data_IF_156248031823
#
_entry.id   IF_156248031823
#
_cell.length_a   1.000
_cell.length_b   1.000
_cell.length_c   1.000
_cell.angle_alpha   90.00
_cell.angle_beta   90.00
_cell.angle_gamma   90.00
#
_symmetry.space_group_name_H-M   'P 1'
#
loop_
_entity.id
_entity.type
_entity.pdbx_description
1 polymer ?
#
# COMPACT_ATOMS: atom_id res chain seq x y z
N UNK A 1 -16.57 -21.36 -14.04
CA UNK A 1 -15.26 -20.61 -14.54
C UNK A 1 -15.41 -19.89 -12.86
N UNK A 2 -14.56 -20.28 -12.15
CA UNK A 2 -14.73 -19.74 -10.57
C UNK A 2 -13.58 -18.67 -10.79
N UNK A 3 -13.56 -17.66 -9.46
CA UNK A 3 -12.53 -17.11 -9.46
C UNK A 3 -11.46 -17.47 -9.40
N UNK A 4 -10.55 -17.71 -9.40
CA UNK A 4 -9.20 -18.46 -9.00
C UNK A 4 -8.98 -17.46 -8.10
N UNK A 5 -8.68 -17.90 -6.88
CA UNK A 5 -8.12 -16.53 -6.07
C UNK A 5 -6.76 -16.56 -6.54
N UNK A 6 -7.20 -14.53 -6.84
CA UNK A 6 -6.07 -14.11 -7.04
C UNK A 6 -4.56 -14.66 -6.17
N UNK A 7 -3.59 -14.43 -6.53
CA UNK A 7 -2.71 -15.02 -6.11
C UNK A 7 -2.37 -13.81 -5.22
N UNK A 8 -2.73 -13.65 -4.29
CA UNK A 8 -1.90 -13.24 -3.34
C UNK A 8 -2.09 -12.00 -3.32
N UNK A 9 -2.80 -11.30 -3.09
CA UNK A 9 -2.42 -10.29 -2.69
C UNK A 9 -1.62 -9.81 -1.48
N UNK A 10 -1.02 -9.98 -1.44
CA UNK A 10 -0.07 -9.08 -0.71
C UNK A 10 -0.44 -8.88 0.75
N UNK A 11 0.71 -8.79 0.90
CA UNK A 11 1.28 -9.09 2.73
C UNK A 11 1.69 -7.75 2.76
N UNK A 12 1.20 -6.26 3.07
CA UNK A 12 1.89 -5.07 3.34
C UNK A 12 1.21 -5.44 4.94
N UNK A 13 1.56 -4.77 5.45
CA UNK A 13 0.83 -4.81 6.83
C UNK A 13 -1.05 -5.11 7.03
N UNK A 14 -1.80 -4.40 5.90
CA UNK A 14 -2.66 -4.19 6.14
C UNK A 14 -3.07 -5.69 4.96
N UNK A 15 -2.05 -5.71 3.70
CA UNK A 15 -2.28 -6.95 2.94
C UNK A 15 -2.12 -8.28 3.53
N UNK A 16 -1.25 -8.17 4.87
CA UNK A 16 -0.74 -9.66 5.28
C UNK A 16 -2.40 -9.61 5.88
N UNK A 17 -2.90 -9.24 6.46
CA UNK A 17 -4.59 -9.16 7.01
C UNK A 17 -5.30 -9.75 6.20
N UNK A 18 -5.52 -9.26 5.22
CA UNK A 18 -5.75 -9.69 4.47
C UNK A 18 -5.92 -10.73 3.46
N UNK A 19 -4.56 -11.06 3.54
CA UNK A 19 -3.85 -12.43 2.33
C UNK A 19 -4.31 -13.53 3.72
N UNK A 20 -4.26 -13.58 5.07
CA UNK A 20 -4.03 -14.40 6.36
C UNK A 20 -5.40 -14.99 5.95
N UNK A 21 -6.51 -13.90 6.15
CA UNK A 21 -7.93 -14.66 6.02
C UNK A 21 -8.52 -15.50 5.24
N UNK A 22 -7.67 -15.59 4.06
CA UNK A 22 -8.71 -16.29 3.35
C UNK A 22 -7.82 -17.22 1.92
N UNK A 23 -7.18 -17.59 2.06
CA UNK A 23 -6.83 -17.92 1.16
C UNK A 23 -7.16 -18.92 0.78
N UNK A 24 -7.20 -19.65 0.29
CA UNK A 24 -7.99 -20.85 0.40
C UNK A 24 -7.92 -21.34 -0.93
N UNK A 25 -6.87 -21.63 -1.25
CA UNK A 25 -6.64 -22.75 -2.36
C UNK A 25 -6.21 -23.68 -2.69
N UNK A 26 -5.91 -23.79 -2.84
CA UNK A 26 -5.56 -24.26 -3.94
C UNK A 26 -4.61 -25.29 -3.47
N UNK A 27 -3.84 -25.32 -4.69
CA UNK A 27 -3.25 -26.12 -4.48
C UNK A 27 -2.64 -26.59 -3.04
N UNK A 28 -2.44 -27.23 -2.29
CA UNK A 28 -1.73 -27.40 -1.46
C UNK A 28 -0.78 -27.46 -1.22
N UNK A 29 -0.42 -26.67 -0.03
CA UNK A 29 0.72 -26.10 -0.25
C UNK A 29 1.25 -26.47 0.82
N UNK A 30 1.42 -26.91 1.38
CA UNK A 30 1.87 -27.19 2.87
C UNK A 30 1.85 -26.67 3.12
N UNK A 31 2.09 -26.02 4.71
CA UNK A 31 2.04 -24.62 5.78
C UNK A 31 2.26 -23.70 5.33
N UNK A 32 3.78 -23.68 4.60
CA UNK A 32 4.22 -22.39 4.33
C UNK A 32 3.56 -21.67 2.92
N UNK A 33 3.78 -20.03 3.32
CA UNK A 33 3.11 -19.17 1.92
C UNK A 33 4.13 -18.34 1.79
N UNK A 34 4.83 -18.46 0.39
CA UNK A 34 5.58 -17.05 0.67
C UNK A 34 5.30 -16.49 -0.43
N UNK A 35 5.30 -15.51 -0.82
CA UNK A 35 5.24 -14.35 -2.22
C UNK A 35 6.29 -13.36 -1.96
N UNK A 36 6.54 -12.43 -3.61
CA UNK A 36 7.07 -11.63 -3.80
C UNK A 36 6.76 -10.35 -4.69
N UNK A 37 6.90 -9.51 -4.38
CA UNK A 37 6.45 -8.51 -5.61
C UNK A 37 7.20 -7.43 -5.78
N UNK A 38 6.70 -7.06 -6.60
CA UNK A 38 7.44 -5.81 -7.69
C UNK A 38 6.77 -4.53 -8.13
N UNK A 39 7.05 -3.37 -7.99
CA UNK A 39 5.88 -2.50 -8.56
C UNK A 39 6.67 -1.07 -9.61
N UNK A 40 6.84 -1.12 -10.65
CA UNK A 40 6.89 0.02 -10.85
C UNK A 40 6.19 1.08 -10.96
N UNK A 41 6.46 2.90 -10.28
CA UNK A 41 5.22 3.56 -10.60
C UNK A 41 5.73 4.70 -11.11
N UNK A 42 4.90 5.45 -11.68
CA UNK A 42 5.33 6.61 -12.17
C UNK A 42 4.17 7.79 -12.15
N UNK A 43 4.30 8.82 -11.38
CA UNK A 43 2.82 10.09 -11.38
C UNK A 43 3.79 11.14 -12.63
N UNK A 44 3.16 11.96 -13.30
CA UNK A 44 3.70 12.33 -14.30
C UNK A 44 3.67 13.72 -13.81
N UNK A 45 3.77 15.04 -14.15
CA UNK A 45 3.79 16.08 -13.71
C UNK A 45 2.81 16.57 -13.21
N UNK A 46 3.00 16.90 -11.96
CA UNK A 46 1.68 17.47 -10.96
C UNK A 46 1.60 18.71 -11.01
N UNK A 47 0.62 19.28 -11.63
CA UNK A 47 0.81 20.48 -11.54
C UNK A 47 0.73 21.20 -9.98
N UNK A 48 1.48 22.41 -9.07
CA UNK A 48 1.04 22.58 -7.93
C UNK A 48 0.30 24.15 -8.01
N UNK A 49 -0.48 24.22 -7.35
CA UNK A 49 -1.52 25.20 -7.36
C UNK A 49 -0.86 26.77 -7.60
N UNK A 50 0.97 26.95 -6.54
CA UNK A 50 1.47 28.03 -5.99
C UNK A 50 2.38 28.33 -7.45
N UNK A 51 2.25 27.85 -8.61
CA UNK A 51 2.84 27.48 -9.26
C UNK A 51 4.28 26.30 -9.24
N UNK A 52 4.80 25.92 -10.91
CA UNK A 52 5.97 24.76 -11.03
C UNK A 52 4.86 23.42 -10.99
N UNK A 53 6.02 22.36 -10.85
CA UNK A 53 5.23 20.87 -10.73
C UNK A 53 6.43 20.23 -10.63
N UNK A 54 5.51 19.08 -10.21
CA UNK A 54 6.69 17.40 -9.64
C UNK A 54 6.40 16.62 -10.12
N UNK A 55 7.42 15.59 -10.36
CA UNK A 55 6.89 14.37 -10.88
C UNK A 55 7.25 13.38 -10.32
N UNK A 56 7.47 11.85 -9.89
CA UNK A 56 7.68 10.77 -9.45
C UNK A 56 8.03 9.56 -10.19
N UNK A 57 9.28 8.84 -9.76
CA UNK A 57 9.11 7.51 -10.14
C UNK A 57 9.89 7.03 -9.00
N UNK A 58 9.65 5.16 -9.22
CA UNK A 58 10.28 4.61 -8.28
C UNK A 58 10.02 3.35 -7.93
N UNK A 59 9.97 2.49 -7.29
CA UNK A 59 10.17 0.88 -7.41
C UNK A 59 9.53 0.87 -5.64
N UNK A 60 9.09 -0.46 -6.08
CA UNK A 60 8.43 -0.91 -4.49
C UNK A 60 8.48 -2.17 -4.68
N UNK A 61 9.45 -2.70 -3.11
CA UNK A 61 9.36 -4.30 -3.21
C UNK A 61 8.81 -4.64 -1.93
N UNK A 62 7.86 -6.35 -2.36
CA UNK A 62 7.52 -6.58 -1.30
C UNK A 62 7.68 -8.07 -1.30
N UNK A 63 8.07 -8.65 0.04
CA UNK A 63 8.44 -10.00 -0.30
C UNK A 63 7.93 -10.27 1.87
N UNK A 64 7.53 -11.65 1.84
CA UNK A 64 7.23 -12.29 2.97
C UNK A 64 6.97 -13.38 2.95
N UNK A 65 6.33 -14.32 4.29
CA UNK A 65 6.23 -15.70 4.55
C UNK A 65 5.47 -15.72 5.46
N UNK A 66 4.70 -16.73 5.70
CA UNK A 66 3.98 -17.28 6.78
C UNK A 66 3.79 -18.45 6.54
N UNK A 67 3.41 -18.86 7.92
CA UNK A 67 3.42 -20.32 8.49
C UNK A 67 1.62 -20.79 8.69
N UNK A 68 0.63 -21.15 8.48
CA UNK A 68 -0.65 -21.53 8.55
C UNK A 68 -0.72 -22.39 9.40
N UNK A 69 -1.45 -22.32 10.44
CA UNK A 69 -1.03 -23.29 11.95
C UNK A 69 -2.76 -23.87 11.94
N UNK A 70 -3.43 -23.62 10.11
CA UNK A 70 -5.24 -23.96 10.60
C UNK A 70 -5.58 -23.43 11.33
N UNK A 71 -7.53 -23.39 11.08
CA UNK A 71 -7.97 -23.00 11.26
C UNK A 71 -8.51 -21.39 11.68
N UNK A 72 -7.62 -20.81 10.83
CA UNK A 72 -7.29 -19.10 10.24
C UNK A 72 -6.18 -19.00 11.72
N UNK A 73 -5.27 -19.13 12.13
CA UNK A 73 -3.99 -19.40 12.91
C UNK A 73 -2.84 -19.03 12.20
N UNK A 74 -2.13 -17.96 11.73
CA UNK A 74 -1.47 -17.51 11.14
C UNK A 74 -0.44 -16.98 11.72
N UNK A 75 1.04 -16.71 11.35
CA UNK A 75 2.11 -16.04 11.99
C UNK A 75 2.82 -15.79 10.41
N UNK A 76 3.40 -14.59 10.38
CA UNK A 76 4.18 -14.30 9.07
C UNK A 76 5.11 -13.61 9.54
N UNK A 77 6.23 -13.09 8.27
CA UNK A 77 6.80 -11.81 8.69
C UNK A 77 7.24 -11.17 6.98
N UNK A 78 6.76 -9.94 6.90
CA UNK A 78 6.75 -9.32 5.60
C UNK A 78 7.82 -8.01 5.67
N UNK A 79 9.02 -7.92 4.40
CA UNK A 79 9.66 -6.79 4.18
C UNK A 79 9.22 -5.92 3.16
N UNK A 80 9.57 -4.78 3.22
CA UNK A 80 9.30 -3.79 2.26
C UNK A 80 10.71 -2.80 2.10
N UNK A 81 10.31 -2.62 1.14
CA UNK A 81 11.56 -1.69 0.60
C UNK A 81 10.84 -0.56 -0.68
N UNK A 82 10.93 0.66 -0.42
CA UNK A 82 10.25 1.71 -1.63
C UNK A 82 11.77 2.21 -1.58
N UNK A 83 11.71 3.05 -3.02
CA UNK A 83 12.67 4.11 -3.73
C UNK A 83 12.03 5.10 -4.20
N UNK A 84 11.84 5.94 -3.94
CA UNK A 84 10.87 7.12 -5.00
C UNK A 84 11.99 8.43 -4.97
N UNK A 85 12.15 8.52 -6.24
CA UNK A 85 12.55 9.26 -6.92
C UNK A 85 11.79 10.52 -7.10
N UNK A 86 12.09 12.04 -6.71
CA UNK A 86 10.68 13.04 -6.74
C UNK A 86 11.51 14.32 -7.47
N UNK A 87 11.19 14.69 -8.54
CA UNK A 87 12.06 15.85 -9.30
C UNK A 87 11.23 16.97 -9.31
N UNK A 88 11.46 18.05 -8.54
CA UNK A 88 10.43 19.53 -8.76
C UNK A 88 10.95 20.28 -9.83
N UNK A 89 9.93 20.95 -10.03
CA UNK A 89 10.50 22.38 -11.17
C UNK A 89 9.47 23.07 -10.53
N UNK A 90 10.25 24.49 -10.90
CA UNK A 90 10.22 26.21 -10.40
C UNK A 90 8.49 26.05 -9.20
N UNK A 91 8.99 24.90 -8.19
CA UNK A 91 7.74 24.94 -6.80
C UNK A 91 7.89 26.07 -6.44
N UNK A 92 7.07 27.05 -6.52
CA UNK A 92 6.93 28.29 -6.23
C UNK A 92 7.00 28.01 -4.43
N UNK A 93 6.37 27.37 -4.26
CA UNK A 93 5.50 27.58 -3.03
C UNK A 93 7.01 26.73 -1.78
N UNK A 94 7.89 26.39 -2.11
CA UNK A 94 8.77 25.97 -1.93
C UNK A 94 10.24 26.78 -2.02
N UNK A 95 10.13 27.84 -2.37
CA UNK A 95 11.05 28.66 -3.03
C UNK A 95 11.87 28.35 -4.00
N UNK A 96 10.86 27.73 -4.72
CA UNK A 96 12.00 27.74 -6.06
C UNK A 96 12.78 26.31 -5.92
N UNK A 97 13.11 26.03 -4.92
CA UNK A 97 13.94 24.76 -4.52
C UNK A 97 13.23 23.53 -4.19
N UNK A 98 13.62 22.19 -4.67
CA UNK A 98 12.70 20.78 -4.31
C UNK A 98 13.23 20.98 -2.83
N UNK A 99 11.77 20.83 -2.06
CA UNK A 99 12.03 20.51 -0.81
C UNK A 99 12.13 18.93 -0.31
N UNK A 100 12.42 17.80 -1.38
CA UNK A 100 13.23 17.02 -1.13
C UNK A 100 13.49 16.09 -2.63
N UNK A 101 14.30 15.37 -2.26
CA UNK A 101 14.64 14.64 -3.59
C UNK A 101 14.35 12.97 -3.68
N UNK A 102 15.55 11.85 -3.15
CA UNK A 102 14.72 10.84 -3.34
C UNK A 102 14.57 10.69 -1.88
N UNK A 103 13.62 9.53 -1.57
CA UNK A 103 13.00 9.04 -0.19
C UNK A 103 13.29 7.68 -0.36
N UNK A 104 13.44 6.90 0.26
CA UNK A 104 13.79 5.31 0.80
C UNK A 104 13.07 5.30 1.99
N UNK A 105 12.17 3.80 2.05
CA UNK A 105 11.20 2.91 3.08
C UNK A 105 11.76 1.77 3.60
N UNK A 106 12.45 1.36 4.46
CA UNK A 106 12.60 -0.26 4.43
C UNK A 106 11.20 -0.14 5.91
N UNK A 107 11.39 -1.35 5.58
CA UNK A 107 10.16 -1.68 6.75
C UNK A 107 9.36 -3.46 7.15
N UNK A 108 9.30 -3.89 8.10
CA UNK A 108 9.35 -4.91 8.30
C UNK A 108 8.13 -4.79 9.26
N UNK A 109 6.96 -6.43 8.88
CA UNK A 109 6.05 -6.33 9.95
C UNK A 109 6.14 -7.75 10.28
N UNK A 110 5.44 -8.09 11.44
CA UNK A 110 4.90 -9.27 11.69
C UNK A 110 3.40 -9.39 11.98
N UNK A 111 2.55 -9.99 10.36
CA UNK A 111 1.08 -10.19 10.73
C UNK A 111 0.87 -11.35 11.18
N UNK A 112 -0.06 -11.29 13.04
CA UNK A 112 -0.81 -12.54 13.02
C UNK A 112 -2.32 -12.57 13.10
N UNK A 113 -2.41 -13.77 12.80
CA UNK A 113 -4.35 -14.22 12.68
C UNK A 113 -4.07 -15.30 13.58
N UNK A 114 -6.00 -15.20 14.72
CA UNK A 114 -5.90 -16.35 15.37
C UNK A 114 -7.65 -16.40 14.90
N UNK A 115 -8.25 -17.42 14.78
CA UNK A 115 -9.35 -18.31 14.15
C UNK A 115 -9.78 -18.32 15.60
N UNK A 116 -10.88 -17.48 15.65
CA UNK A 116 -11.76 -17.55 16.72
C UNK A 116 -13.13 -18.30 17.00
N UNK A 117 -13.62 -19.01 15.41
CA UNK A 117 -14.73 -19.69 15.31
C UNK A 117 -16.11 -18.94 15.09
N UNK A 118 -17.03 -19.50 14.13
CA UNK A 118 -18.00 -19.07 13.25
C UNK A 118 -17.63 -18.23 12.52
N UNK A 119 -16.60 -18.39 11.71
CA UNK A 119 -15.75 -17.73 10.45
C UNK A 119 -15.38 -16.62 10.99
N UNK A 120 -14.90 -16.16 12.18
CA UNK A 120 -14.29 -14.97 12.36
C UNK A 120 -12.65 -15.26 12.50
N UNK A 121 -11.98 -14.22 12.25
CA UNK A 121 -10.83 -14.20 12.46
C UNK A 121 -10.24 -13.05 12.94
N UNK A 122 -9.08 -12.83 13.82
CA UNK A 122 -8.33 -11.64 14.30
C UNK A 122 -7.23 -11.73 13.66
N UNK A 123 -6.79 -10.28 13.33
CA UNK A 123 -5.23 -9.89 12.92
C UNK A 123 -4.67 -9.26 14.25
N UNK A 124 -3.77 -9.04 14.07
CA UNK A 124 -2.80 -7.88 14.62
C UNK A 124 -1.38 -8.08 13.93
N UNK A 125 -1.19 -6.69 13.32
CA UNK A 125 -0.06 -6.80 12.44
C UNK A 125 0.81 -5.68 12.79
N UNK A 126 1.77 -5.90 14.07
CA UNK A 126 3.12 -4.52 14.44
C UNK A 126 3.67 -4.26 13.56
N UNK A 127 3.88 -3.67 13.12
CA UNK A 127 5.38 -2.91 11.83
C UNK A 127 6.21 -2.39 12.57
N UNK A 128 7.20 -2.20 11.85
CA UNK A 128 8.20 -0.96 11.80
C UNK A 128 8.70 -0.75 10.44
N UNK A 129 8.92 0.72 9.99
CA UNK A 129 9.41 1.43 8.54
C UNK A 129 9.83 2.45 9.11
N UNK A 130 11.47 2.85 8.39
CA UNK A 130 12.56 3.67 8.44
C UNK A 130 11.97 4.68 6.87
N UNK A 131 11.45 5.60 7.20
CA UNK A 131 11.40 6.56 6.13
C UNK A 131 11.83 7.56 6.09
N UNK A 132 12.87 7.79 4.97
CA UNK A 132 13.61 8.77 5.23
C UNK A 132 14.11 9.38 3.40
N UNK A 133 14.45 11.01 3.51
CA UNK A 133 15.15 11.24 2.43
C UNK A 133 16.23 11.11 2.95
N UNK A 134 16.95 10.62 1.66
CA UNK A 134 18.57 10.47 1.27
C UNK A 134 19.11 11.78 2.46
N UNK A 135 20.13 11.20 3.02
CA UNK A 135 20.66 11.81 4.40
C UNK A 135 19.87 12.21 5.56
N UNK A 136 18.97 11.57 5.73
CA UNK A 136 18.11 12.24 6.79
C UNK A 136 18.72 11.12 7.92
N UNK A 137 18.54 11.26 9.12
CA UNK A 137 18.94 11.07 10.28
C UNK A 137 18.20 9.62 10.37
N UNK A 138 18.21 7.91 10.31
CA UNK A 138 17.28 6.54 10.36
C UNK A 138 17.10 6.89 11.70
N UNK A 139 17.51 7.27 13.01
CA UNK A 139 17.14 6.86 14.19
C UNK A 139 15.75 8.34 14.70
N UNK A 140 15.64 9.42 13.52
CA UNK A 140 14.58 10.22 13.85
C UNK A 140 13.44 9.92 12.55
N UNK A 141 13.63 8.53 11.69
CA UNK A 141 12.67 8.31 10.80
C UNK A 141 11.84 7.25 10.76
N UNK A 142 11.97 6.57 12.20
CA UNK A 142 10.76 5.29 12.39
C UNK A 142 9.55 5.70 12.21
N UNK A 143 8.73 4.76 12.02
CA UNK A 143 7.41 5.48 12.60
C UNK A 143 6.63 3.65 12.61
N UNK A 144 6.06 3.24 13.67
CA UNK A 144 6.45 2.23 14.39
C UNK A 144 4.28 2.18 15.24
N UNK A 145 3.85 1.10 15.21
CA UNK A 145 2.60 0.64 15.59
C UNK A 145 2.02 -0.50 14.72
N UNK A 146 0.82 -0.69 14.58
CA UNK A 146 0.12 -1.82 14.20
C UNK A 146 -1.65 -1.58 14.36
N UNK A 147 -1.68 -2.97 12.90
CA UNK A 147 -3.29 -2.87 12.93
C UNK A 147 -3.75 -3.94 13.27
N UNK A 148 -4.97 -3.54 13.92
CA UNK A 148 -5.67 -5.01 14.48
C UNK A 148 -7.27 -4.66 13.49
N UNK A 149 -7.41 -5.61 13.46
CA UNK A 149 -8.80 -6.10 12.82
C UNK A 149 -9.70 -7.44 12.91
N UNK A 150 -10.56 -7.36 12.73
CA UNK A 150 -11.59 -8.69 12.85
C UNK A 150 -12.25 -8.90 11.85
N UNK A 151 -12.28 -10.38 11.09
CA UNK A 151 -12.80 -10.25 9.56
C UNK A 151 -14.02 -11.60 10.06
N UNK A 152 -14.83 -11.62 8.78
CA UNK A 152 -16.06 -12.53 9.10
C UNK A 152 -15.85 -13.25 7.57
N UNK A 153 -15.86 -14.18 7.79
CA UNK A 153 -15.87 -15.57 6.18
C UNK A 153 -16.80 -15.76 6.24
N UNK A 154 -17.23 -15.67 5.35
CA UNK A 154 -18.86 -16.57 5.12
C UNK A 154 -18.61 -17.49 4.19
N UNK A 155 -19.35 -18.49 4.40
CA UNK A 155 -19.74 -19.48 3.39
C UNK A 155 -18.91 -19.39 2.33
N UNK A 156 -19.13 -19.61 1.44
CA UNK A 156 -19.18 -19.48 -0.06
C UNK A 156 -17.52 -18.72 0.32
N UNK A 157 -16.85 -18.16 0.91
CA UNK A 157 -15.59 -18.14 0.67
C UNK A 157 -15.74 -16.24 0.69
N UNK A 158 -16.50 -15.51 0.81
CA UNK A 158 -16.72 -14.04 0.72
C UNK A 158 -16.13 -13.85 2.14
N UNK A 159 -15.53 -12.46 2.40
CA UNK A 159 -15.17 -12.22 3.63
C UNK A 159 -15.56 -10.54 4.25
N UNK A 160 -15.52 -9.96 5.03
CA UNK A 160 -16.23 -8.78 5.28
C UNK A 160 -15.50 -8.68 7.04
N UNK A 161 -14.63 -7.43 6.98
CA UNK A 161 -14.64 -6.82 8.33
C UNK A 161 -14.20 -5.59 8.26
N UNK A 162 -13.39 -5.03 9.56
CA UNK A 162 -13.40 -3.89 9.97
C UNK A 162 -12.06 -4.36 10.70
N UNK A 163 -11.02 -3.15 10.59
CA UNK A 163 -9.71 -2.84 11.17
C UNK A 163 -9.39 -1.18 11.71
N UNK A 164 -8.21 -1.23 12.34
CA UNK A 164 -7.87 -0.03 12.46
C UNK A 164 -6.29 -0.22 12.55
N UNK A 165 -5.90 0.89 12.12
CA UNK A 165 -4.42 1.00 12.30
C UNK A 165 -3.86 2.24 13.48
N UNK A 166 -3.09 2.26 14.61
CA UNK A 166 -2.19 2.90 15.17
C UNK A 166 -0.80 3.08 15.10
N UNK A 167 -0.33 4.19 14.60
CA UNK A 167 0.80 4.37 14.19
C UNK A 167 1.51 5.52 14.99
N UNK A 168 2.77 5.42 15.54
CA UNK A 168 3.66 6.60 15.81
C UNK A 168 4.57 7.19 14.63
N UNK A 169 3.92 8.10 13.93
CA UNK A 169 4.43 8.78 12.63
C UNK A 169 5.76 10.09 12.79
N UNK A 170 6.30 9.72 12.80
CA UNK A 170 7.39 10.91 13.00
C UNK A 170 7.19 12.39 13.72
N UNK A 171 7.06 12.32 14.80
CA UNK A 171 6.69 13.30 15.40
C UNK A 171 4.67 13.69 15.10
N UNK A 172 4.13 12.48 15.12
CA UNK A 172 2.69 12.46 15.26
C UNK A 172 2.32 11.39 14.98
N UNK A 173 1.14 11.25 16.18
CA UNK A 173 0.59 9.50 16.23
C UNK A 173 -1.09 9.56 15.47
N UNK A 174 -1.17 8.73 14.67
CA UNK A 174 -2.23 8.62 13.73
C UNK A 174 -3.03 7.66 14.00
N UNK A 175 -4.57 7.37 13.88
CA UNK A 175 -5.41 6.64 14.13
C UNK A 175 -6.21 6.28 12.69
N UNK A 176 -6.38 5.52 11.93
CA UNK A 176 -7.03 5.66 10.93
C UNK A 176 -8.07 4.14 11.35
N UNK A 177 -9.14 4.13 10.41
CA UNK A 177 -9.78 2.90 10.42
C UNK A 177 -9.90 2.15 9.13
N UNK A 178 -10.02 0.78 9.07
CA UNK A 178 -10.18 0.27 7.39
C UNK A 178 -11.46 -0.33 7.61
N UNK A 179 -11.62 -0.72 6.33
CA UNK A 179 -12.50 -1.70 5.39
C UNK A 179 -11.98 -2.38 4.87
N UNK A 180 -12.18 -4.31 5.04
CA UNK A 180 -11.82 -5.15 4.54
C UNK A 180 -12.68 -5.91 4.18
N UNK A 181 -12.62 -5.86 2.54
CA UNK A 181 -13.73 -6.88 1.15
C UNK A 181 -12.96 -7.49 0.86
N UNK A 182 -13.76 -8.89 0.60
CA UNK A 182 -13.53 -9.55 -0.89
C UNK A 182 -14.71 -10.20 -0.87
N UNK A 183 -15.67 -9.71 -1.98
CA UNK A 183 -16.74 -10.18 -2.21
C UNK A 183 -16.89 -10.10 -3.78
N UNK A 184 -17.41 -11.77 -3.91
CA UNK A 184 -17.58 -12.25 -4.76
C UNK A 184 -19.19 -12.22 -5.16
N UNK A 185 -19.81 -11.15 -6.57
CA UNK A 185 -21.21 -11.18 -6.47
C UNK A 185 -21.29 -12.64 -7.10
N UNK A 186 -20.63 -12.77 -8.35
CA UNK A 186 -20.84 -13.87 -9.02
C UNK A 186 -19.26 -14.33 -9.79
N UNK A 187 -19.76 -15.28 -10.78
CA UNK A 187 -18.52 -15.46 -11.24
C UNK A 187 -17.43 -14.68 -12.22
N UNK A 188 -17.75 -13.00 -12.12
CA UNK A 188 -17.47 -12.27 -13.06
C UNK A 188 -16.76 -10.62 -12.21
N UNK A 189 -17.79 -10.58 -11.33
CA UNK A 189 -17.91 -9.17 -10.06
C UNK A 189 -17.78 -9.37 -8.95
N UNK A 190 -16.50 -8.77 -8.61
CA UNK A 190 -15.84 -9.03 -7.40
C UNK A 190 -15.69 -7.39 -6.11
N UNK A 191 -15.91 -7.41 -5.53
CA UNK A 191 -15.46 -6.24 -4.58
C UNK A 191 -14.12 -6.50 -3.84
N UNK A 192 -13.38 -5.61 -3.67
CA UNK A 192 -11.72 -6.10 -2.68
C UNK A 192 -11.32 -4.89 -2.52
N UNK A 193 -10.20 -4.61 -1.43
CA UNK A 193 -9.31 -3.56 -1.45
C UNK A 193 -8.13 -3.66 -2.59
N UNK A 194 -7.84 -2.83 -2.69
CA UNK A 194 -6.88 -2.70 -4.09
C UNK A 194 -5.98 -3.45 -3.13
N UNK A 195 -5.02 -4.07 -4.36
CA UNK A 195 -3.90 -4.28 -4.00
C UNK A 195 -2.73 -4.21 -3.01
N UNK A 196 -2.07 -4.04 -1.89
CA UNK A 196 -1.24 -3.80 -1.08
C UNK A 196 0.04 -2.81 -1.87
N UNK A 197 0.38 -3.74 -2.49
CA UNK A 197 1.60 -3.57 -3.03
C UNK A 197 1.76 -3.31 -4.05
N UNK A 198 0.77 -2.94 -4.73
CA UNK A 198 0.68 -2.11 -6.28
C UNK A 198 0.78 -0.28 -5.91
N UNK A 199 0.71 0.29 -6.71
CA UNK A 199 1.08 1.85 -6.55
C UNK A 199 0.26 2.98 -5.91
N UNK A 200 -0.92 2.16 -5.63
CA UNK A 200 -2.14 3.07 -4.88
C UNK A 200 -2.24 2.66 -3.31
N UNK A 201 -1.65 1.78 -3.13
CA UNK A 201 -1.70 0.98 -1.58
C UNK A 201 -3.49 0.48 -1.42
N UNK A 202 -3.47 -0.21 -0.10
CA UNK A 202 -4.74 -0.71 -0.52
C UNK A 202 -5.75 -0.14 0.96
N UNK A 203 -6.03 1.14 0.93
CA UNK A 203 -6.66 1.87 1.95
C UNK A 203 -8.02 2.31 0.96
N UNK A 204 -8.80 1.62 0.16
CA UNK A 204 -9.61 1.59 -0.61
C UNK A 204 -10.69 0.38 -0.96
N UNK A 205 -11.34 0.98 -2.29
CA UNK A 205 -12.15 0.00 -2.87
C UNK A 205 -12.01 -0.59 -4.51
N UNK A 206 -12.04 -1.55 -4.82
CA UNK A 206 -11.78 -1.95 -6.15
C UNK A 206 -12.99 -2.75 -6.60
N UNK A 207 -13.44 -2.45 -7.84
CA UNK A 207 -14.11 -3.96 -8.55
C UNK A 207 -13.89 -4.03 -9.17
N UNK A 208 -13.85 -5.49 -9.57
CA UNK A 208 -13.25 -6.07 -10.39
C UNK A 208 -14.49 -6.67 -11.55
N UNK A 209 -13.97 -7.28 -12.81
CA UNK A 209 -14.83 -7.61 -13.71
C UNK A 209 -13.49 -8.58 -14.45
N UNK A 210 -13.96 -10.08 -14.39
CA UNK A 210 -13.26 -10.93 -15.19
C UNK A 210 -13.64 -11.16 -16.65
N UNK A 211 -12.96 -11.02 -17.22
CA UNK A 211 -13.20 -10.82 -18.35
C UNK A 211 -13.39 -12.00 -19.63
N UNK A 212 -12.35 -12.40 -19.34
CA UNK A 212 -12.08 -13.70 -19.95
C UNK A 212 -10.73 -14.65 -18.94
N UNK A 213 -10.09 -16.03 -18.57
CA UNK A 213 -10.37 -17.06 -18.11
C UNK A 213 -8.95 -16.31 -17.12
N UNK A 214 -8.45 -15.17 -18.34
CA UNK A 214 -6.77 -15.11 -17.61
C UNK A 214 -6.92 -13.50 -17.11
N UNK A 215 -8.02 -12.84 -17.77
CA UNK A 215 -7.60 -11.54 -17.45
C UNK A 215 -8.68 -10.83 -16.87
N UNK A 216 -8.38 -9.75 -15.88
CA UNK A 216 -9.20 -8.90 -15.15
C UNK A 216 -9.29 -7.56 -15.23
N UNK A 217 -10.33 -6.55 -15.39
CA UNK A 217 -9.88 -5.58 -15.13
C UNK A 217 -10.83 -4.92 -13.93
N UNK A 218 -10.14 -3.71 -13.23
CA UNK A 218 -10.64 -3.22 -12.45
C UNK A 218 -10.08 -1.27 -12.15
N UNK A 219 -11.55 -1.29 -11.34
CA UNK A 219 -11.85 0.62 -11.15
C UNK A 219 -11.74 0.57 -9.62
N UNK A 220 -11.30 1.08 -9.42
CA UNK A 220 -10.62 1.66 -8.41
C UNK A 220 -10.40 3.23 -7.38
N UNK A 221 -10.10 3.13 -6.22
CA UNK A 221 -9.76 4.03 -5.33
C UNK A 221 -9.33 4.07 -4.16
N UNK A 222 -8.46 4.47 -3.56
CA UNK A 222 -7.60 4.11 -2.24
C UNK A 222 -7.18 5.63 -2.11
N UNK A 223 -6.79 5.76 -0.82
CA UNK A 223 -5.92 6.97 0.19
C UNK A 223 -4.68 6.72 0.31
N UNK A 224 -3.86 7.47 0.08
CA UNK A 224 -2.18 7.43 0.20
C UNK A 224 -1.58 7.97 0.62
N UNK A 225 -1.22 7.89 1.79
CA UNK A 225 -0.11 8.91 2.38
C UNK A 225 1.25 8.98 3.12
N UNK A 226 1.89 8.85 2.22
CA UNK A 226 3.69 9.07 2.90
C UNK A 226 4.37 9.92 3.67
N UNK A 227 4.84 9.74 4.75
CA UNK A 227 5.55 10.57 5.64
C UNK A 227 6.70 10.48 5.83
N UNK A 228 7.93 11.41 5.81
CA UNK A 228 8.93 10.92 5.60
C UNK A 228 9.96 12.11 6.70
N UNK A 229 10.87 11.58 7.20
CA UNK A 229 12.00 12.68 8.15
C UNK A 229 12.45 13.43 6.82
N UNK A 230 13.48 14.79 6.55
CA UNK A 230 13.85 15.03 5.79
C UNK A 230 15.54 15.01 5.81
N UNK A 231 16.37 15.61 4.76
CA UNK A 231 17.39 15.45 5.30
C UNK A 231 18.56 16.66 5.98
N UNK A 232 19.17 15.86 6.59
CA UNK A 232 19.52 16.86 7.68
C UNK A 232 20.60 18.63 7.24
N UNK A 233 20.73 17.94 6.00
CA UNK A 233 21.09 19.11 4.87
C UNK A 233 20.48 19.79 3.94
N UNK A 234 19.00 19.78 3.62
CA UNK A 234 17.93 20.40 2.78
C UNK A 234 17.82 21.22 3.44
N UNK A 235 16.69 21.71 2.50
CA UNK A 235 16.31 23.55 2.75
C UNK A 235 15.41 23.37 4.32
N UNK A 236 14.80 22.39 4.45
CA UNK A 236 14.52 22.17 6.11
C UNK A 236 14.76 21.37 6.80
N UNK A 237 15.94 21.47 7.45
CA UNK A 237 16.95 20.64 7.82
C UNK A 237 16.27 19.27 9.12
N UNK A 238 16.27 18.22 8.95
CA UNK A 238 15.72 17.81 9.84
C UNK A 238 14.16 17.81 10.08
N UNK A 239 13.62 18.09 8.95
CA UNK A 239 12.04 18.37 8.89
C UNK A 239 11.42 17.43 8.55
N UNK A 240 10.39 17.31 7.89
CA UNK A 240 9.27 16.24 7.79
C UNK A 240 8.43 16.46 6.61
N UNK A 241 8.86 15.28 5.70
CA UNK A 241 7.88 15.85 4.36
C UNK A 241 6.79 14.75 4.07
N UNK A 242 5.68 15.29 3.78
CA UNK A 242 4.23 14.42 3.50
C UNK A 242 3.55 14.69 2.14
N UNK A 243 3.14 13.24 1.37
CA UNK A 243 2.72 13.68 0.00
C UNK A 243 1.59 12.72 0.52
N UNK A 244 0.20 13.43 0.01
CA UNK A 244 -1.03 12.11 0.20
C UNK A 244 -1.61 12.86 -1.19
N UNK A 245 -2.74 11.98 -1.50
CA UNK A 245 -3.41 12.12 -2.25
C UNK A 245 -4.40 10.53 -2.50
N UNK A 246 -5.42 10.64 -3.78
CA UNK A 246 -6.11 9.84 -3.70
C UNK A 246 -6.36 9.05 -5.32
N UNK A 247 -5.60 8.37 -5.29
CA UNK A 247 -5.53 7.74 -6.49
C UNK A 247 -6.56 7.14 -6.70
N UNK A 248 -7.06 7.78 -8.15
CA UNK A 248 -8.53 6.95 -8.58
C UNK A 248 -7.91 6.23 -10.14
N UNK A 249 -7.97 5.02 -10.56
CA UNK A 249 -7.30 3.80 -10.57
C UNK A 249 -7.92 2.67 -11.74
N UNK A 250 -7.78 2.52 -12.77
CA UNK A 250 -8.02 1.11 -13.34
C UNK A 250 -6.72 0.15 -13.55
N UNK A 251 -7.06 -1.25 -13.47
CA UNK A 251 -6.11 -1.51 -13.37
C UNK A 251 -6.54 -2.79 -14.23
N UNK A 252 -5.81 -3.70 -14.94
CA UNK A 252 -5.48 -4.63 -16.14
C UNK A 252 -4.99 -6.05 -15.64
N UNK A 253 -5.31 -6.79 -14.98
CA UNK A 253 -4.66 -8.02 -14.47
C UNK A 253 -4.96 -9.01 -15.38
N UNK A 254 -3.28 -9.77 -15.98
CA UNK A 254 -3.20 -10.92 -16.44
C UNK A 254 -2.10 -11.65 -15.42
N UNK A 255 -3.09 -12.92 -15.55
CA UNK A 255 -3.30 -14.11 -15.05
C UNK A 255 -1.76 -14.92 -15.43
N UNK A 256 -0.81 -15.48 -14.86
CA UNK A 256 0.42 -16.45 -15.77
C UNK A 256 0.78 -17.48 -14.65
N UNK A 257 -1.03 -18.59 -14.96
CA UNK A 257 -0.86 -19.57 -14.25
C UNK A 257 -1.29 -19.16 -12.79
N UNK A 258 -0.94 -20.07 -12.25
CA UNK A 258 -1.93 -20.04 -10.66
C UNK A 258 -0.75 -19.03 -9.79
N UNK A 259 0.34 -19.02 -9.85
CA UNK A 259 1.18 -18.65 -9.12
C UNK A 259 1.83 -17.17 -9.72
N UNK A 260 1.42 -16.45 -10.44
CA UNK A 260 2.05 -15.27 -10.79
C UNK A 260 1.28 -14.40 -11.34
N UNK A 261 1.36 -13.35 -11.25
CA UNK A 261 0.34 -11.84 -12.05
C UNK A 261 0.92 -10.87 -12.55
N UNK A 262 0.83 -10.00 -13.20
CA UNK A 262 1.29 -8.60 -13.72
C UNK A 262 -0.33 -8.01 -13.48
N UNK A 263 0.00 -6.93 -13.21
CA UNK A 263 -1.01 -5.91 -13.11
C UNK A 263 -0.28 -4.49 -13.52
N UNK A 264 -1.32 -3.97 -14.53
CA UNK A 264 -1.34 -2.99 -15.11
C UNK A 264 -1.79 -1.97 -14.48
N UNK A 265 -1.57 -0.55 -14.05
CA UNK A 265 -2.20 0.86 -13.71
C UNK A 265 -2.03 2.06 -14.55
N UNK A 266 -3.51 2.45 -14.37
CA UNK A 266 -3.11 3.95 -15.06
C UNK A 266 -4.19 4.39 -14.53
N UNK A 267 -4.21 5.59 -13.84
CA UNK A 267 -5.45 6.68 -13.39
C UNK A 267 -4.56 7.87 -13.21
N UNK A 268 -5.69 8.54 -11.80
CA UNK A 268 -5.30 9.77 -11.24
C UNK A 268 -4.95 9.75 -10.06
N UNK A 269 -4.05 10.84 -9.68
CA UNK A 269 -3.69 11.10 -8.20
C UNK A 269 -4.96 12.14 -7.98
N UNK A 270 -5.82 12.56 -7.22
CA UNK A 270 -6.73 13.16 -6.95
C UNK A 270 -6.42 13.92 -5.55
N UNK A 271 -7.23 15.21 -5.23
CA UNK A 271 -6.86 15.42 -3.56
C UNK A 271 -5.74 15.68 -3.35
N UNK A 272 -4.45 16.19 -4.34
CA UNK A 272 -3.30 16.08 -4.24
C UNK A 272 -2.51 17.04 -2.83
N UNK A 273 -1.84 16.37 -2.12
CA UNK A 273 -1.44 17.81 -1.03
C UNK A 273 0.35 17.25 -0.67
N UNK A 274 0.97 17.99 -0.73
CA UNK A 274 2.69 18.61 -0.11
C UNK A 274 2.27 18.97 0.83
N UNK A 275 3.20 18.41 2.09
CA UNK A 275 3.39 19.59 3.15
C UNK A 275 4.82 19.23 3.40
N UNK A 276 5.25 20.33 4.34
CA UNK A 276 6.75 20.19 4.76
C UNK A 276 6.03 20.92 6.61
N UNK A 277 7.05 20.30 7.19
CA UNK A 277 7.23 20.57 8.57
C UNK A 277 8.39 20.55 8.93
N UNK A 278 8.59 21.75 10.29
CA UNK A 278 9.96 21.60 10.96
C UNK A 278 10.01 20.41 12.02
N UNK A 279 11.32 20.18 12.09
CA UNK A 279 12.09 19.24 13.03
C UNK A 279 11.36 18.62 14.34
N UNK A 280 10.06 19.77 14.42
CA UNK A 280 9.25 19.20 15.66
C UNK A 280 8.10 18.74 14.85
N UNK A 281 7.58 19.02 14.07
CA UNK A 281 6.80 18.96 13.14
C UNK A 281 5.74 19.75 13.02
N UNK A 282 5.73 21.00 13.13
CA UNK A 282 4.96 21.96 13.14
C UNK A 282 5.32 22.36 11.58
N UNK A 283 4.16 23.19 10.94
CA UNK A 283 3.88 23.19 9.28
C UNK A 283 5.02 24.69 9.30
N UNK A 284 5.25 24.53 8.16
CA UNK A 284 6.01 25.14 7.66
C UNK A 284 5.87 25.43 6.23
N UNK A 285 5.33 24.65 5.27
CA UNK A 285 4.71 24.84 3.87
C UNK A 285 3.50 24.17 3.30
N UNK A 286 3.05 24.30 2.59
CA UNK A 286 1.63 23.39 1.88
C UNK A 286 1.03 23.56 0.86
N UNK A 287 1.06 22.39 0.03
CA UNK A 287 0.80 22.79 -1.13
C UNK A 287 0.16 22.16 -1.59
N UNK A 288 -0.93 22.11 -2.35
CA UNK A 288 -2.26 21.18 -3.47
C UNK A 288 -1.73 20.86 -4.70
N UNK A 289 -1.97 20.18 -5.06
CA UNK A 289 -1.78 20.10 -6.42
C UNK A 289 -2.52 19.03 -7.34
N UNK A 290 -2.96 19.85 -8.43
CA UNK A 290 -3.87 19.34 -9.36
C UNK A 290 -3.76 17.80 -9.93
N UNK A 291 -5.04 17.18 -10.17
CA UNK A 291 -5.25 15.85 -10.78
C UNK A 291 -4.03 15.56 -11.48
N UNK A 292 -2.92 14.60 -11.20
CA UNK A 292 -1.94 14.14 -11.81
C UNK A 292 -1.73 12.62 -12.46
N UNK A 293 -1.61 12.43 -13.46
CA UNK A 293 -1.85 10.63 -14.19
C UNK A 293 -0.56 9.88 -13.22
N UNK A 294 -0.89 8.50 -13.41
CA UNK A 294 -0.43 8.28 -12.50
C UNK A 294 -0.27 6.61 -13.15
N UNK A 295 1.02 5.69 -13.06
CA UNK A 295 0.96 5.17 -14.08
C UNK A 295 1.76 3.84 -13.10
N UNK A 296 1.32 2.58 -13.39
CA UNK A 296 2.29 1.35 -12.68
C UNK A 296 2.41 0.61 -13.24
N UNK A 297 2.97 -1.01 -12.88
CA UNK A 297 3.20 -1.81 -13.50
C UNK A 297 3.82 -2.72 -12.23
N UNK A 298 2.92 -4.03 -11.53
CA UNK A 298 2.62 -4.77 -10.23
C UNK A 298 3.02 -6.21 -10.86
N UNK A 299 4.02 -6.97 -10.49
CA UNK A 299 4.43 -8.61 -11.03
C UNK A 299 4.65 -8.65 -9.14
N UNK A 300 3.63 -10.34 -9.20
CA UNK A 300 3.69 -10.85 -7.73
C UNK A 300 3.57 -12.15 -8.14
N UNK A 301 4.53 -12.72 -7.53
CA UNK A 301 4.67 -14.24 -7.06
C UNK A 301 4.98 -14.73 -6.03
N UNK A 302 4.17 -15.87 -6.13
CA UNK A 302 3.61 -16.81 -4.56
C UNK A 302 4.77 -18.25 -5.33
N UNK A 303 4.85 -18.61 -3.91
CA UNK A 303 6.01 -19.88 -3.79
C UNK A 303 5.83 -20.52 -2.25
#
# INVERSE_FOLDING_TARGET
MTWRSQPVSSLSALGALLAVAGSTQAADPGPWQSFASATAVYQSGANLDQGGDYRTSGLILRGGTAYDFGAGNRAGVTLNYDYLDYSFSSAXAFGSIAPWNIVQRYGVAVPLSLGVGDGWVLGFAPSLDWVKENGANAGDSLIWGATVSGVRQFXGGNRLGLGAGVYSRIEKTSAFPFLIVDWRFNERWRLVNPLPSGPTGPAGLELDFRFDGDWTAGIGAAYRSLRFRLSDSGPVRNGIGEESGIPVFVRVTRSLGNEMALHFYGGVVAGGKLRVENSSGDRVREENFDPAPLFGLTFVGRF
#
